data_IF_805900835127
#
_entry.id   IF_805900835127
#
_cell.length_a   1.000
_cell.length_b   1.000
_cell.length_c   1.000
_cell.angle_alpha   90.00
_cell.angle_beta   90.00
_cell.angle_gamma   90.00
#
_symmetry.space_group_name_H-M   'P 1'
#
loop_
_entity.id
_entity.type
_entity.pdbx_description
1 polymer ?
#
# COMPACT_ATOMS: atom_id res chain seq x y z
N UNK A 1 -6.24 -74.51 11.19
CA UNK A 1 -5.98 -73.64 10.98
C UNK A 1 -5.79 -72.52 10.49
N UNK A 2 -7.16 -72.03 9.95
CA UNK A 2 -7.60 -70.92 9.08
C UNK A 2 -7.36 -69.73 9.80
N UNK A 3 -6.63 -68.74 9.07
CA UNK A 3 -7.79 -67.13 9.08
C UNK A 3 -7.16 -66.59 7.69
N UNK A 4 -8.84 -65.69 7.67
CA UNK A 4 -8.76 -65.67 6.02
C UNK A 4 -7.80 -64.04 5.64
N UNK A 5 -8.03 -63.58 4.39
CA UNK A 5 -7.81 -62.51 3.77
C UNK A 5 -8.54 -61.27 4.51
N UNK A 6 -7.82 -60.13 4.67
CA UNK A 6 -8.50 -58.84 4.73
C UNK A 6 -7.80 -57.90 3.59
N UNK A 7 -8.96 -57.78 2.74
CA UNK A 7 -8.85 -56.87 1.87
C UNK A 7 -8.59 -55.19 2.50
N UNK A 8 -8.14 -54.46 2.14
CA UNK A 8 -7.33 -53.36 2.85
C UNK A 8 -8.81 -52.55 1.31
N UNK A 9 -9.66 -51.16 1.76
CA UNK A 9 -10.29 -50.76 0.72
C UNK A 9 -9.44 -49.20 0.46
N UNK A 10 -9.50 -48.82 -0.90
CA UNK A 10 -9.23 -47.63 -0.80
C UNK A 10 -9.66 -46.16 -0.04
N UNK A 11 -8.75 -45.84 0.96
CA UNK A 11 -9.51 -44.94 1.69
C UNK A 11 -9.33 -43.84 0.82
N UNK A 12 -10.49 -43.13 -0.20
CA UNK A 12 -10.36 -41.69 -0.39
C UNK A 12 -9.70 -40.59 0.67
N UNK A 13 -8.84 -40.22 0.43
CA UNK A 13 -8.57 -38.92 1.22
C UNK A 13 -7.78 -37.53 -0.35
N UNK A 14 -9.42 -37.28 -0.58
CA UNK A 14 -9.24 -36.20 -1.62
C UNK A 14 -8.43 -35.06 -0.52
N UNK A 15 -7.24 -34.59 -1.15
CA UNK A 15 -6.78 -33.19 -0.36
C UNK A 15 -7.19 -32.26 -1.73
N UNK A 16 -8.77 -31.83 -1.39
CA UNK A 16 -9.01 -31.07 -2.33
C UNK A 16 -8.07 -29.85 -1.70
N UNK A 17 -6.89 -29.33 -2.31
CA UNK A 17 -6.17 -28.20 -2.75
C UNK A 17 -7.05 -27.34 -2.82
N UNK A 18 -7.95 -27.20 -1.70
CA UNK A 18 -8.90 -25.47 -2.18
C UNK A 18 -8.13 -24.65 -2.48
N UNK A 19 -7.81 -24.24 -3.65
CA UNK A 19 -7.35 -23.50 -4.39
C UNK A 19 -7.48 -21.84 -3.54
N UNK A 20 -6.25 -21.60 -3.29
CA UNK A 20 -6.16 -20.12 -2.35
C UNK A 20 -6.28 -19.19 -4.12
N UNK A 21 -7.68 -18.54 -3.84
CA UNK A 21 -7.78 -17.55 -5.01
C UNK A 21 -7.56 -16.59 -4.28
N UNK A 22 -6.12 -16.90 -5.10
CA UNK A 22 -4.80 -15.55 -4.51
C UNK A 22 -5.37 -14.32 -4.97
N UNK A 23 -5.80 -13.00 -4.29
CA UNK A 23 -6.61 -12.22 -3.92
C UNK A 23 -5.30 -11.04 -4.82
N UNK A 24 -5.73 -10.86 -5.83
CA UNK A 24 -4.89 -9.88 -6.39
C UNK A 24 -4.90 -8.05 -5.95
N UNK A 25 -3.70 -7.87 -5.62
CA UNK A 25 -3.91 -6.57 -5.44
C UNK A 25 -3.40 -5.63 -6.61
N UNK A 26 -4.28 -4.66 -6.64
CA UNK A 26 -4.06 -3.69 -7.87
C UNK A 26 -3.27 -2.04 -7.06
N UNK A 27 -3.11 -1.30 -7.95
CA UNK A 27 -2.27 -0.23 -7.56
C UNK A 27 -2.08 0.95 -8.52
N UNK A 28 -2.95 1.91 -7.95
CA UNK A 28 -3.29 2.90 -9.13
C UNK A 28 -2.13 3.97 -8.23
N UNK A 29 -1.94 5.15 -8.88
CA UNK A 29 -0.72 6.34 -8.25
C UNK A 29 -1.71 7.72 -8.46
N UNK A 30 -1.75 8.37 -7.78
CA UNK A 30 -2.41 9.26 -7.14
C UNK A 30 -1.34 10.56 -7.48
N UNK A 31 -1.77 11.28 -8.72
CA UNK A 31 -0.65 12.56 -8.63
C UNK A 31 -1.63 14.09 -8.52
N UNK A 32 -2.33 14.12 -8.42
CA UNK A 32 -2.93 15.47 -8.33
C UNK A 32 -3.88 15.86 -7.30
N UNK A 33 -4.17 16.97 -6.90
CA UNK A 33 -4.60 17.85 -5.51
C UNK A 33 -6.54 17.05 -5.71
N UNK A 34 -6.65 17.31 -6.73
CA UNK A 34 -8.48 16.81 -7.04
C UNK A 34 -8.56 15.35 -6.85
N UNK A 35 -7.75 14.59 -7.16
CA UNK A 35 -8.03 13.23 -7.37
C UNK A 35 -7.55 12.41 -5.37
N UNK A 36 -6.82 13.88 -4.67
CA UNK A 36 -6.40 13.24 -3.52
C UNK A 36 -7.77 13.67 -2.51
N UNK A 37 -7.99 14.94 -2.73
CA UNK A 37 -9.72 15.37 -2.54
C UNK A 37 -10.90 14.23 -2.45
N UNK A 38 -10.76 13.62 -3.82
CA UNK A 38 -11.62 12.79 -4.05
C UNK A 38 -11.30 11.49 -3.14
N UNK A 39 -10.38 11.20 -2.71
CA UNK A 39 -9.80 9.85 -1.85
C UNK A 39 -10.96 10.14 -0.23
N UNK A 40 -10.66 11.34 -0.05
CA UNK A 40 -11.56 11.67 1.37
C UNK A 40 -12.66 10.50 2.18
N UNK A 41 -13.32 9.77 1.22
CA UNK A 41 -14.64 9.33 1.70
C UNK A 41 -14.04 7.62 1.44
N UNK A 42 -13.14 6.88 0.40
CA UNK A 42 -12.11 6.33 0.91
C UNK A 42 -11.31 5.88 1.87
N UNK A 43 -10.60 6.76 2.29
CA UNK A 43 -9.31 7.09 3.18
C UNK A 43 -10.60 7.03 4.98
N UNK A 44 -11.64 7.64 4.80
CA UNK A 44 -12.54 7.82 6.27
C UNK A 44 -12.67 6.33 6.79
N UNK A 45 -13.32 5.58 5.32
CA UNK A 45 -13.78 3.90 5.46
C UNK A 45 -12.66 2.85 5.54
N UNK A 46 -11.65 3.24 4.82
CA UNK A 46 -10.44 2.39 5.28
C UNK A 46 -9.71 2.72 6.84
N UNK A 47 -9.63 3.93 7.46
CA UNK A 47 -9.53 3.93 8.94
C UNK A 47 -10.26 3.09 10.10
N UNK A 48 -11.39 3.44 9.68
CA UNK A 48 -12.41 2.75 10.61
C UNK A 48 -12.08 1.14 11.28
N UNK A 49 -11.09 0.35 10.22
CA UNK A 49 -10.85 -0.75 10.46
C UNK A 49 -9.24 -0.87 10.71
N UNK A 50 -8.19 0.11 10.39
CA UNK A 50 -7.36 0.13 10.14
C UNK A 50 -6.51 0.32 11.67
N UNK A 51 -5.59 -0.09 12.29
CA UNK A 51 -4.64 0.66 13.18
C UNK A 51 -3.72 1.57 12.21
N UNK A 52 -4.52 2.85 13.23
CA UNK A 52 -3.72 4.34 12.63
C UNK A 52 -3.93 5.35 14.16
N UNK A 53 -3.04 6.82 13.99
CA UNK A 53 -2.60 7.48 14.61
C UNK A 53 -3.47 8.50 13.75
N UNK A 54 -3.89 9.57 14.52
CA UNK A 54 -4.66 10.56 13.70
C UNK A 54 -3.43 11.60 13.05
N UNK A 55 -2.17 10.66 12.73
CA UNK A 55 -1.31 11.94 11.74
C UNK A 55 -1.88 10.91 10.81
N UNK A 56 -2.09 10.31 10.41
CA UNK A 56 -3.05 9.27 9.19
C UNK A 56 -4.19 9.77 8.97
N UNK A 57 -4.88 10.45 9.69
CA UNK A 57 -6.31 11.05 9.16
C UNK A 57 -6.11 11.58 8.01
N UNK A 58 -7.19 11.83 7.14
CA UNK A 58 -7.34 12.57 5.96
C UNK A 58 -6.58 13.58 6.14
N UNK A 59 -7.84 14.57 7.07
CA UNK A 59 -7.25 16.29 7.25
C UNK A 59 -6.07 16.12 7.55
N UNK A 60 -5.48 15.54 8.45
CA UNK A 60 -4.27 16.10 8.65
C UNK A 60 -3.19 15.76 7.48
N UNK A 61 -2.92 14.71 7.21
CA UNK A 61 -2.44 14.84 5.95
C UNK A 61 -2.93 15.66 4.97
N UNK A 62 -4.02 15.98 4.36
CA UNK A 62 -4.49 16.87 3.43
C UNK A 62 -3.84 18.20 3.96
N UNK A 63 -4.18 18.54 4.95
CA UNK A 63 -3.90 20.00 5.70
C UNK A 63 -2.07 20.16 5.73
N UNK A 64 -1.69 19.08 5.69
CA UNK A 64 0.16 19.16 5.76
C UNK A 64 0.45 19.06 4.33
N UNK A 65 -0.24 18.34 3.24
CA UNK A 65 0.45 18.84 1.68
C UNK A 65 -0.19 19.85 1.33
N UNK A 66 -1.03 21.20 1.82
CA UNK A 66 -1.59 21.78 0.74
C UNK A 66 -0.53 23.12 1.40
N UNK A 67 -0.11 23.21 2.74
CA UNK A 67 0.77 24.38 3.45
C UNK A 67 2.50 23.98 2.72
N UNK A 68 3.01 22.55 3.18
CA UNK A 68 4.06 22.32 2.87
C UNK A 68 4.44 21.73 1.51
N UNK A 69 3.50 21.76 0.57
CA UNK A 69 3.80 21.78 -1.47
C UNK A 69 4.88 22.64 -1.39
N UNK A 70 5.66 22.43 -2.38
CA UNK A 70 6.69 23.38 -3.31
C UNK A 70 6.63 22.51 -4.61
N UNK A 71 7.18 23.69 -5.21
CA UNK A 71 7.48 23.49 -6.62
C UNK A 71 8.11 21.93 -6.91
N UNK A 72 9.33 21.30 -6.30
CA UNK A 72 10.17 20.67 -5.83
C UNK A 72 9.28 19.10 -5.60
N UNK A 73 8.27 18.95 -5.25
CA UNK A 73 7.64 17.98 -5.02
C UNK A 73 6.06 17.83 -6.18
N UNK A 74 6.40 16.38 -5.74
CA UNK A 74 5.00 15.72 -6.16
C UNK A 74 4.39 14.54 -5.54
N UNK A 75 2.79 14.39 -5.96
CA UNK A 75 1.88 13.92 -5.28
C UNK A 75 2.14 12.59 -5.85
N UNK A 76 2.63 11.65 -5.04
CA UNK A 76 2.36 9.89 -5.22
C UNK A 76 1.97 9.08 -4.09
N UNK A 77 0.46 9.09 -4.13
CA UNK A 77 -0.03 8.64 -3.41
C UNK A 77 -0.39 7.53 -3.78
N UNK A 78 -0.29 6.09 -3.50
CA UNK A 78 -0.31 4.73 -3.84
C UNK A 78 -1.55 4.35 -3.40
N UNK A 79 -2.72 3.96 -4.40
CA UNK A 79 -4.17 3.45 -3.57
C UNK A 79 -3.86 1.88 -3.72
N UNK A 80 -3.83 1.24 -2.83
CA UNK A 80 -4.12 -0.47 -2.94
C UNK A 80 -5.47 -0.83 -2.76
N UNK A 81 -6.12 -1.98 -4.12
CA UNK A 81 -7.05 -2.72 -4.00
C UNK A 81 -7.12 -3.61 -4.42
N UNK A 82 -8.40 -4.57 -3.38
CA UNK A 82 -8.81 -6.06 -3.98
C UNK A 82 -9.92 -5.92 -4.09
N UNK A 83 -10.59 -6.70 -4.89
CA UNK A 83 -11.93 -7.52 -4.85
C UNK A 83 -12.50 -6.14 -4.82
N UNK A 84 -12.15 -4.87 -5.82
CA UNK A 84 -13.34 -3.62 -5.76
C UNK A 84 -13.11 -2.59 -4.83
N UNK A 85 -12.36 -3.24 -3.54
CA UNK A 85 -12.32 -2.20 -1.99
C UNK A 85 -10.56 -1.57 -1.73
N UNK A 86 -10.93 -0.74 -1.77
CA UNK A 86 -9.63 -0.08 -0.85
C UNK A 86 -9.09 -0.85 0.46
N UNK A 87 -7.83 -1.62 0.53
CA UNK A 87 -6.92 -2.34 1.18
C UNK A 87 -6.08 -1.92 1.71
N UNK A 88 -5.51 -0.71 1.17
CA UNK A 88 -4.41 0.22 1.90
C UNK A 88 -4.26 1.49 1.03
N UNK A 89 -3.51 2.47 1.39
CA UNK A 89 -3.22 3.64 1.26
C UNK A 89 -1.58 4.00 1.85
N UNK A 90 -0.90 4.33 0.57
CA UNK A 90 0.41 4.93 0.94
C UNK A 90 0.68 6.34 0.91
N UNK A 91 0.36 7.53 1.78
CA UNK A 91 0.38 8.67 1.69
C UNK A 91 1.53 8.99 1.18
N UNK A 92 2.05 9.30 0.12
CA UNK A 92 3.36 9.22 -0.30
C UNK A 92 3.84 10.59 -1.60
N UNK A 93 5.03 11.63 -1.62
CA UNK A 93 5.17 12.63 -2.14
C UNK A 93 6.73 11.78 -2.73
N UNK A 94 7.26 12.72 -3.91
CA UNK A 94 8.27 12.88 -4.50
C UNK A 94 8.83 14.20 -4.35
N UNK A 95 10.40 14.00 -3.46
CA UNK A 95 10.86 15.35 -3.18
C UNK A 95 12.18 15.65 -4.28
N UNK A 96 11.73 16.16 -5.45
CA UNK A 96 12.88 16.58 -6.45
C UNK A 96 14.09 17.61 -5.74
N UNK A 97 15.19 17.59 -6.23
CA UNK A 97 16.57 17.61 -4.96
C UNK A 97 17.26 18.15 -6.60
N UNK A 98 17.06 19.57 -6.28
CA UNK A 98 18.29 20.38 -7.49
C UNK A 98 18.56 21.61 -7.39
N UNK A 99 19.57 22.25 -7.88
CA UNK A 99 19.92 23.76 -7.79
C UNK A 99 19.66 24.15 -9.42
N UNK A 100 19.53 25.27 -9.40
CA UNK A 100 19.02 26.06 -10.49
C UNK A 100 18.82 25.27 -11.94
N UNK A 101 18.16 24.71 -11.63
CA UNK A 101 17.03 23.57 -12.42
C UNK A 101 17.94 22.88 -13.49
N UNK A 102 18.72 21.89 -12.51
CA UNK A 102 19.11 20.78 -12.64
C UNK A 102 18.64 20.10 -11.86
N UNK A 103 17.88 18.57 -12.13
CA UNK A 103 17.51 17.40 -10.97
C UNK A 103 19.20 16.99 -10.71
N UNK A 104 19.34 16.67 -9.58
CA UNK A 104 20.02 15.98 -8.63
C UNK A 104 19.95 14.73 -8.18
N UNK A 105 18.93 14.89 -7.46
CA UNK A 105 18.12 13.07 -7.22
C UNK A 105 16.56 13.21 -6.98
N UNK A 106 16.25 12.29 -6.57
CA UNK A 106 14.54 12.12 -5.92
C UNK A 106 14.61 11.71 -5.24
N UNK A 107 13.68 11.60 -4.34
CA UNK A 107 13.42 11.23 -2.24
C UNK A 107 11.80 11.24 -2.48
N UNK A 108 11.82 9.33 -2.27
CA UNK A 108 10.27 8.81 -2.21
C UNK A 108 9.88 9.32 -0.27
N UNK A 109 8.88 10.08 -0.09
CA UNK A 109 8.94 10.53 1.13
C UNK A 109 7.46 10.04 1.56
N UNK A 110 6.68 10.18 2.66
CA UNK A 110 5.86 10.24 3.13
C UNK A 110 5.35 11.18 3.41
N UNK A 111 3.80 11.81 2.89
CA UNK A 111 3.51 12.85 3.65
C UNK A 111 3.00 13.22 4.96
N UNK A 112 3.65 14.16 5.54
CA UNK A 112 4.10 14.14 7.02
C UNK A 112 4.96 14.63 7.57
N UNK A 113 5.74 13.35 6.84
CA UNK A 113 7.25 12.98 7.29
C UNK A 113 8.23 14.46 7.88
N UNK A 114 8.94 14.27 9.09
CA UNK A 114 9.75 15.77 9.63
C UNK A 114 9.02 16.24 10.70
N UNK A 115 7.49 16.29 10.87
CA UNK A 115 6.71 16.79 11.79
C UNK A 115 6.49 15.67 12.65
N UNK A 116 5.94 14.45 12.46
CA UNK A 116 5.79 13.15 13.14
C UNK A 116 6.24 12.26 12.79
N UNK A 117 7.03 11.33 13.25
CA UNK A 117 7.66 10.22 12.76
C UNK A 117 6.42 9.06 13.14
N UNK A 118 5.77 8.98 12.30
CA UNK A 118 4.21 7.81 12.96
C UNK A 118 3.69 7.76 11.47
N UNK A 119 3.87 8.78 10.19
CA UNK A 119 3.72 8.34 9.33
C UNK A 119 3.97 7.10 8.43
N UNK A 120 2.98 6.47 8.32
CA UNK A 120 3.64 4.35 7.67
C UNK A 120 1.93 4.71 6.41
N UNK A 121 2.32 3.18 5.78
CA UNK A 121 0.93 2.97 4.90
C UNK A 121 0.07 2.54 5.80
N UNK A 122 -1.53 2.77 5.23
CA UNK A 122 -2.57 2.42 6.29
C UNK A 122 -2.58 1.37 5.69
N UNK A 123 -2.98 0.46 6.39
CA UNK A 123 -3.32 -0.89 5.69
C UNK A 123 -4.50 -1.67 7.04
N UNK A 124 -4.99 -2.64 5.84
CA UNK A 124 -6.49 -3.54 6.44
C UNK A 124 -5.36 -4.56 7.08
N UNK A 125 -5.31 -5.08 8.70
CA UNK A 125 -4.58 -5.88 9.07
C UNK A 125 -4.68 -7.05 7.88
N UNK A 126 -5.82 -8.08 7.48
CA UNK A 126 -5.73 -8.92 7.02
C UNK A 126 -5.12 -9.13 5.31
N UNK A 127 -4.80 -8.23 4.88
CA UNK A 127 -4.15 -7.61 3.85
C UNK A 127 -2.70 -7.08 3.85
N UNK A 128 -2.13 -7.18 5.25
CA UNK A 128 -0.83 -6.42 5.61
C UNK A 128 0.28 -7.17 4.67
N UNK A 129 0.19 -8.99 4.44
CA UNK A 129 1.46 -9.54 3.99
C UNK A 129 1.69 -9.17 2.39
N UNK A 130 0.01 -9.31 1.60
CA UNK A 130 -0.07 -9.34 0.40
C UNK A 130 -0.15 -7.66 -0.09
N UNK A 131 -0.56 -6.39 1.00
CA UNK A 131 -0.14 -4.97 0.60
C UNK A 131 1.67 -4.97 0.64
N UNK A 132 2.03 -5.30 1.65
CA UNK A 132 3.43 -5.07 2.13
C UNK A 132 4.89 -5.56 0.70
N UNK A 133 3.81 -7.03 0.05
CA UNK A 133 4.72 -7.56 -1.27
C UNK A 133 4.31 -6.99 -2.32
N UNK A 134 3.13 -6.01 -2.75
CA UNK A 134 2.74 -5.79 -3.79
C UNK A 134 3.90 -3.94 -3.71
N UNK A 135 3.73 -3.84 -2.22
CA UNK A 135 4.50 -2.42 -2.18
C UNK A 135 5.89 -2.60 -2.75
N UNK A 136 6.45 -3.59 -2.15
CA UNK A 136 7.75 -4.01 -2.39
C UNK A 136 8.38 -3.77 -3.79
N UNK A 137 7.29 -4.57 -4.54
CA UNK A 137 7.15 -4.90 -5.72
C UNK A 137 7.01 -3.42 -6.71
N UNK A 138 6.33 -2.92 -6.49
CA UNK A 138 6.11 -1.39 -6.70
C UNK A 138 7.03 -0.68 -6.84
N UNK A 139 7.68 -0.53 -5.67
CA UNK A 139 9.17 -0.05 -5.56
C UNK A 139 10.49 -0.39 -5.82
N UNK A 140 10.47 -1.67 -6.43
CA UNK A 140 11.13 -2.24 -7.44
C UNK A 140 11.18 -2.11 -8.95
N UNK A 141 9.64 -1.65 -9.26
CA UNK A 141 9.76 -1.36 -10.34
C UNK A 141 9.80 0.07 -10.94
N UNK A 142 10.20 1.01 -10.11
CA UNK A 142 10.06 1.80 -9.50
C UNK A 142 11.35 2.75 -9.35
N UNK A 143 12.38 1.95 -9.19
CA UNK A 143 13.88 1.96 -9.08
C UNK A 143 14.40 3.15 -10.29
N UNK A 144 14.94 4.04 -10.12
CA UNK A 144 15.27 5.30 -11.05
C UNK A 144 14.24 6.05 -11.19
N UNK A 145 13.00 6.14 -11.08
CA UNK A 145 12.41 7.63 -10.75
C UNK A 145 12.26 8.73 -9.57
N UNK A 146 13.00 7.45 -8.36
CA UNK A 146 13.23 8.09 -7.49
C UNK A 146 14.87 7.23 -7.18
N UNK A 147 16.15 8.18 -6.16
CA UNK A 147 17.29 7.47 -5.63
C UNK A 147 17.29 7.00 -4.37
N UNK A 148 16.47 7.66 -3.60
CA UNK A 148 16.27 7.39 -2.19
C UNK A 148 14.54 7.25 -1.67
N UNK A 149 14.52 6.04 -0.58
CA UNK A 149 13.06 6.09 -0.02
C UNK A 149 13.82 6.90 1.38
N UNK A 150 13.34 7.70 1.88
CA UNK A 150 13.33 8.25 3.34
C UNK A 150 12.35 8.30 4.35
#
# INVERSE_FOLDING_TARGET
MTQPAHTIPPTSNGIEESGEASTRCHVRIITSNAEFDALEGEWNRLIENADITIYQTFEWLRSWWEYHQTPSYRLHILLFTAEKRTIAIAPLFIEEIGISGVRFAARLRFIGAGLSDYVDIIILPDYQPLVLKTFALFLQSTVGTWDVLD
#
